data_IF_711053794398
#
_entry.id   IF_711053794398
#
_cell.length_a   1.000
_cell.length_b   1.000
_cell.length_c   1.000
_cell.angle_alpha   90.00
_cell.angle_beta   90.00
_cell.angle_gamma   90.00
#
_symmetry.space_group_name_H-M   'P 1'
#
loop_
_entity.id
_entity.type
_entity.pdbx_description
1 polymer ?
#
# COMPACT_ATOMS: atom_id res chain seq x y z
N UNK A 1 -8.10 -12.56 14.29
CA UNK A 1 -8.63 -11.26 13.38
C UNK A 1 -7.82 -10.82 12.06
N UNK A 2 -6.86 -10.03 12.38
CA UNK A 2 -5.84 -9.61 11.20
C UNK A 2 -5.71 -10.63 10.57
N UNK A 3 -4.97 -11.82 10.49
CA UNK A 3 -4.79 -12.80 10.10
C UNK A 3 -5.86 -13.11 8.80
N UNK A 4 -7.15 -13.38 9.41
CA UNK A 4 -8.12 -13.28 8.26
C UNK A 4 -8.12 -12.22 6.85
N UNK A 5 -7.64 -10.78 7.68
CA UNK A 5 -8.13 -10.10 7.23
C UNK A 5 -6.68 -9.85 5.84
N UNK A 6 -5.39 -10.56 6.96
CA UNK A 6 -4.20 -10.41 5.71
C UNK A 6 -4.68 -11.32 4.58
N UNK A 7 -5.17 -12.55 4.80
CA UNK A 7 -5.97 -13.47 3.36
C UNK A 7 -6.36 -12.86 2.70
N UNK A 8 -7.54 -11.97 3.37
CA UNK A 8 -8.90 -11.37 2.43
C UNK A 8 -8.06 -10.52 1.63
N UNK A 9 -7.47 -9.64 2.23
CA UNK A 9 -6.16 -8.37 1.50
C UNK A 9 -5.34 -9.53 0.50
N UNK A 10 -4.90 -10.22 0.40
CA UNK A 10 -4.05 -11.10 -0.34
C UNK A 10 -4.46 -11.47 -1.63
N UNK A 11 -5.91 -11.73 -1.56
CA UNK A 11 -6.33 -12.01 -2.83
C UNK A 11 -7.05 -10.84 -3.57
N UNK A 12 -7.64 -9.99 -3.07
CA UNK A 12 -8.25 -8.69 -3.59
C UNK A 12 -7.39 -8.63 -4.71
N UNK A 13 -8.27 -8.38 -5.87
CA UNK A 13 -9.83 -7.95 -5.79
C UNK A 13 -10.57 -8.79 -5.49
N UNK A 14 -10.39 -10.13 -5.55
CA UNK A 14 -11.65 -10.92 -5.09
C UNK A 14 -11.76 -11.45 -4.33
N UNK A 15 -12.72 -11.99 -3.40
CA UNK A 15 -13.50 -12.65 -2.36
C UNK A 15 -13.16 -13.69 -1.85
N UNK A 16 -13.47 -14.15 -0.75
CA UNK A 16 -13.26 -15.89 -0.83
C UNK A 16 -14.54 -16.41 -0.87
N UNK A 17 -15.84 -16.06 -0.98
CA UNK A 17 -16.73 -16.54 -1.96
C UNK A 17 -16.86 -16.58 -3.12
N UNK A 18 -15.77 -15.47 -4.03
CA UNK A 18 -15.74 -15.83 -5.51
C UNK A 18 -15.00 -16.68 -5.88
N UNK A 19 -13.74 -16.47 -5.15
CA UNK A 19 -12.54 -17.86 -4.74
C UNK A 19 -12.98 -19.51 -4.78
N UNK A 20 -13.98 -19.59 -3.53
CA UNK A 20 -14.63 -21.19 -3.48
C UNK A 20 -15.16 -20.86 -4.53
N UNK A 21 -16.15 -20.45 -5.06
CA UNK A 21 -16.99 -20.96 -6.06
C UNK A 21 -16.58 -21.16 -7.14
N UNK A 22 -15.38 -20.13 -7.63
CA UNK A 22 -14.80 -20.25 -8.82
C UNK A 22 -14.34 -21.57 -9.07
N UNK A 23 -13.41 -22.19 -7.87
CA UNK A 23 -12.75 -23.14 -8.23
C UNK A 23 -13.63 -24.43 -7.63
N UNK A 24 -14.60 -24.25 -7.17
CA UNK A 24 -15.88 -25.34 -7.09
C UNK A 24 -16.31 -25.69 -8.38
N UNK A 25 -16.59 -24.44 -8.97
CA UNK A 25 -17.53 -24.87 -10.55
C UNK A 25 -16.13 -25.73 -11.26
N UNK A 26 -14.77 -24.90 -11.12
CA UNK A 26 -13.74 -25.45 -12.19
C UNK A 26 -13.83 -26.61 -11.95
N UNK A 27 -13.77 -26.96 -9.93
CA UNK A 27 -13.77 -28.54 -10.30
C UNK A 27 -14.50 -30.04 -10.43
N UNK A 28 -15.76 -28.93 -10.64
CA UNK A 28 -17.35 -30.00 -10.81
C UNK A 28 -17.50 -30.00 -12.43
N UNK A 29 -16.59 -29.18 -13.07
CA UNK A 29 -16.69 -28.90 -14.63
C UNK A 29 -15.52 -29.79 -14.75
N UNK A 30 -14.30 -30.17 -14.46
CA UNK A 30 -13.49 -31.16 -14.50
C UNK A 30 -14.11 -32.65 -14.25
N UNK A 31 -14.53 -32.57 -13.34
CA UNK A 31 -14.56 -33.85 -12.75
C UNK A 31 -16.16 -34.96 -13.66
N UNK A 32 -16.96 -33.86 -14.03
CA UNK A 32 -18.03 -33.96 -15.10
C UNK A 32 -17.65 -34.24 -16.67
N UNK A 33 -16.31 -33.85 -16.77
CA UNK A 33 -16.14 -33.69 -18.69
C UNK A 33 -15.43 -34.96 -18.81
N UNK A 34 -15.82 -35.35 -19.95
CA UNK A 34 -15.31 -36.58 -20.88
C UNK A 34 -13.68 -36.80 -20.83
N UNK A 35 -13.15 -37.63 -20.21
CA UNK A 35 -11.98 -38.35 -20.31
C UNK A 35 -11.17 -37.97 -21.00
N UNK A 36 -11.22 -37.88 -22.59
CA UNK A 36 -10.48 -37.60 -23.86
C UNK A 36 -10.72 -36.09 -23.78
N UNK A 37 -11.57 -34.79 -23.52
CA UNK A 37 -11.62 -33.93 -23.17
C UNK A 37 -10.75 -33.00 -22.79
N UNK A 38 -10.76 -31.55 -23.48
CA UNK A 38 -9.52 -30.80 -22.80
C UNK A 38 -9.21 -30.19 -21.56
N UNK A 39 -10.32 -30.28 -20.80
CA UNK A 39 -10.23 -29.81 -19.50
C UNK A 39 -9.43 -31.17 -18.39
N UNK A 40 -9.18 -32.51 -19.25
CA UNK A 40 -8.79 -33.58 -18.82
C UNK A 40 -7.56 -33.59 -19.69
N UNK A 41 -7.46 -33.77 -20.74
CA UNK A 41 -6.29 -34.08 -22.01
C UNK A 41 -5.42 -33.12 -22.07
N UNK A 42 -5.57 -31.88 -22.05
CA UNK A 42 -4.86 -30.83 -22.31
C UNK A 42 -3.62 -30.55 -21.83
N UNK A 43 -2.75 -29.49 -22.46
CA UNK A 43 -1.17 -29.10 -21.76
C UNK A 43 -1.22 -28.61 -20.22
N UNK A 44 -2.53 -28.19 -19.89
CA UNK A 44 -2.12 -27.77 -18.37
C UNK A 44 -2.58 -28.97 -17.58
N UNK A 45 -3.49 -29.96 -18.32
CA UNK A 45 -3.88 -31.02 -17.30
C UNK A 45 -2.94 -32.61 -17.21
N UNK A 46 -1.91 -32.57 -18.58
CA UNK A 46 -0.33 -33.25 -18.51
C UNK A 46 0.45 -32.55 -17.57
N UNK A 47 0.49 -31.44 -17.58
CA UNK A 47 1.55 -30.68 -16.43
C UNK A 47 0.90 -31.15 -15.30
N UNK A 48 -0.06 -31.13 -14.59
CA UNK A 48 -0.88 -30.75 -13.64
C UNK A 48 -0.08 -32.45 -12.56
N UNK A 49 -1.02 -33.41 -13.99
CA UNK A 49 -0.40 -34.94 -13.54
C UNK A 49 1.52 -35.27 -13.50
N UNK A 50 1.77 -34.84 -14.14
CA UNK A 50 3.08 -35.30 -14.20
C UNK A 50 3.56 -33.98 -12.55
N UNK A 51 3.15 -33.63 -12.57
CA UNK A 51 3.49 -33.13 -11.31
C UNK A 51 2.72 -33.66 -9.63
N UNK A 52 1.51 -34.05 -10.19
CA UNK A 52 0.87 -34.95 -8.82
C UNK A 52 1.29 -36.35 -8.92
N UNK A 53 1.91 -36.83 -9.81
CA UNK A 53 3.15 -38.42 -9.72
C UNK A 53 4.04 -38.04 -9.11
N UNK A 54 4.94 -36.87 -8.80
CA UNK A 54 5.67 -36.67 -7.92
C UNK A 54 5.89 -37.24 -6.77
N UNK A 55 4.13 -37.33 -6.06
CA UNK A 55 4.18 -37.33 -4.76
C UNK A 55 3.80 -38.54 -4.39
N UNK A 56 4.05 -39.05 -3.04
CA UNK A 56 4.01 -40.34 -2.83
C UNK A 56 2.39 -41.11 -2.51
N UNK A 57 1.86 -40.23 -2.26
CA UNK A 57 -0.11 -40.31 -2.16
C UNK A 57 -0.68 -40.90 -3.74
N UNK A 58 0.07 -41.13 -4.32
CA UNK A 58 -0.34 -40.99 -5.78
C UNK A 58 -1.11 -42.60 -5.90
N UNK A 59 -0.72 -44.21 -5.64
CA UNK A 59 -0.37 -44.94 -4.88
C UNK A 59 -1.91 -45.54 -4.29
N UNK A 60 -2.82 -44.36 -3.39
CA UNK A 60 -3.16 -44.69 -1.91
C UNK A 60 -5.09 -43.80 -2.64
N UNK A 61 -5.01 -42.66 -3.87
CA UNK A 61 -5.98 -41.91 -3.52
C UNK A 61 -6.61 -42.72 -4.84
N UNK A 62 -8.03 -42.44 -5.10
CA UNK A 62 -8.77 -42.73 -6.37
C UNK A 62 -8.96 -41.70 -7.44
N UNK A 63 -8.62 -42.09 -8.42
CA UNK A 63 -8.33 -40.95 -9.63
C UNK A 63 -9.80 -39.13 -9.84
N UNK A 64 -10.95 -39.84 -9.64
CA UNK A 64 -11.64 -38.60 -9.34
C UNK A 64 -11.16 -37.77 -8.28
N UNK A 65 -10.40 -38.17 -6.40
CA UNK A 65 -10.24 -37.35 -6.21
C UNK A 65 -8.67 -36.66 -6.05
N UNK A 66 -7.97 -37.42 -7.01
CA UNK A 66 -6.48 -36.79 -7.81
C UNK A 66 -7.69 -35.61 -8.40
N UNK A 67 -8.10 -35.97 -9.16
CA UNK A 67 -8.75 -34.80 -10.62
C UNK A 67 -9.17 -33.35 -9.77
N UNK A 68 -10.20 -34.08 -8.72
CA UNK A 68 -10.99 -33.18 -7.71
C UNK A 68 -9.37 -32.39 -7.00
N UNK A 69 -8.75 -32.38 -6.27
CA UNK A 69 -7.78 -31.62 -6.01
C UNK A 69 -6.63 -30.44 -6.90
N UNK A 70 -6.30 -31.73 -7.60
CA UNK A 70 -5.59 -30.93 -9.02
C UNK A 70 -6.88 -29.45 -9.48
N UNK A 71 -7.52 -30.46 -10.06
CA UNK A 71 -8.90 -28.60 -10.53
C UNK A 71 -8.90 -27.61 -9.14
N UNK A 72 -8.85 -28.20 -8.20
CA UNK A 72 -9.53 -26.53 -6.88
C UNK A 72 -7.50 -26.24 -6.56
N UNK A 73 -6.80 -27.01 -6.46
CA UNK A 73 -5.26 -26.52 -6.91
C UNK A 73 -4.74 -25.46 -8.37
N UNK A 74 -5.27 -26.00 -9.13
CA UNK A 74 -5.25 -25.15 -10.36
C UNK A 74 -6.13 -23.94 -10.30
N UNK A 75 -7.17 -23.65 -10.31
CA UNK A 75 -8.22 -22.42 -9.85
C UNK A 75 -7.54 -22.02 -9.14
N UNK A 76 -7.22 -22.46 -7.52
CA UNK A 76 -6.45 -21.30 -6.58
C UNK A 76 -4.97 -21.08 -7.24
N UNK A 77 -4.61 -21.50 -7.82
CA UNK A 77 -3.23 -20.44 -8.11
C UNK A 77 -3.42 -19.95 -9.46
N UNK A 78 -4.51 -20.23 -9.80
CA UNK A 78 -4.55 -19.26 -11.44
C UNK A 78 -5.49 -18.43 -10.81
N UNK A 79 -6.16 -17.76 -9.29
CA UNK A 79 -6.93 -16.72 -9.45
C UNK A 79 -5.92 -15.82 -8.61
N UNK A 80 -4.90 -16.59 -7.97
CA UNK A 80 -3.80 -15.89 -6.92
C UNK A 80 -2.88 -15.26 -8.01
N UNK A 81 -2.88 -15.75 -9.09
CA UNK A 81 -2.55 -14.91 -10.70
C UNK A 81 -2.41 -14.01 -11.01
N UNK A 82 -4.20 -13.79 -11.24
CA UNK A 82 -4.62 -13.08 -11.83
C UNK A 82 -5.49 -11.94 -10.73
N UNK A 83 -5.27 -11.92 -9.00
CA UNK A 83 -5.07 -10.76 -8.20
C UNK A 83 -3.79 -10.58 -7.67
N UNK A 84 -2.56 -11.07 -8.03
CA UNK A 84 -0.81 -10.68 -8.65
C UNK A 84 -1.13 -9.76 -9.78
N UNK A 85 -1.70 -10.20 -10.91
CA UNK A 85 -1.40 -9.72 -12.11
C UNK A 85 -2.17 -8.26 -12.25
N UNK A 86 -3.69 -8.08 -11.75
CA UNK A 86 -4.19 -7.04 -11.67
C UNK A 86 -3.73 -5.28 -10.29
N UNK A 87 -2.60 -6.74 -9.38
CA UNK A 87 -2.17 -5.77 -8.22
C UNK A 87 -0.84 -4.90 -8.61
N UNK A 88 -0.42 -5.70 -9.64
CA UNK A 88 0.95 -5.19 -10.38
C UNK A 88 0.40 -4.42 -11.12
N UNK A 89 -0.48 -4.47 -12.03
CA UNK A 89 -0.89 -3.69 -13.22
C UNK A 89 -1.50 -2.06 -12.35
N UNK A 90 -2.02 -2.28 -11.33
CA UNK A 90 -2.50 -1.09 -10.55
C UNK A 90 -1.54 0.00 -10.18
N UNK A 91 -0.26 -0.69 -9.55
CA UNK A 91 0.81 -0.25 -9.08
C UNK A 91 1.66 0.46 -10.02
N UNK A 92 1.88 -0.29 -11.56
CA UNK A 92 2.44 0.55 -12.81
C UNK A 92 1.81 1.51 -12.77
N UNK A 93 0.62 1.71 -12.91
CA UNK A 93 -1.06 2.36 -13.11
C UNK A 93 -0.55 3.71 -12.06
N UNK A 94 -0.20 3.26 -10.98
CA UNK A 94 -0.15 4.34 -9.71
C UNK A 94 1.55 5.04 -9.64
N UNK A 95 2.55 4.75 -10.63
CA UNK A 95 3.58 5.03 -10.41
C UNK A 95 3.57 5.96 -11.36
N UNK A 96 2.63 6.40 -11.87
CA UNK A 96 2.57 7.11 -13.38
C UNK A 96 1.90 8.58 -12.26
N UNK A 97 2.93 9.95 -12.70
CA UNK A 97 2.57 11.06 -11.64
C UNK A 97 2.32 12.18 -12.58
N UNK A 98 2.29 12.36 -14.00
CA UNK A 98 1.83 12.83 -14.79
C UNK A 98 0.43 13.83 -14.06
N UNK A 99 -0.72 13.08 -13.30
CA UNK A 99 -1.93 13.61 -12.65
C UNK A 99 -1.33 14.87 -11.50
N UNK A 100 -0.54 14.97 -11.53
CA UNK A 100 0.05 16.14 -9.88
C UNK A 100 0.14 17.19 -10.68
N UNK A 101 0.36 17.41 -12.04
CA UNK A 101 0.75 18.21 -12.58
C UNK A 101 -0.45 19.19 -13.00
N UNK A 102 -1.84 18.59 -12.96
CA UNK A 102 -3.08 19.10 -13.42
C UNK A 102 -3.31 20.13 -12.56
N UNK A 103 -3.79 21.84 -12.73
CA UNK A 103 -3.82 22.54 -12.09
C UNK A 103 -5.35 22.27 -11.76
N UNK A 104 -5.58 22.98 -11.27
CA UNK A 104 -7.16 23.45 -10.34
C UNK A 104 -7.89 23.90 -11.49
N UNK A 105 -8.89 23.42 -11.86
CA UNK A 105 -9.74 23.62 -13.14
C UNK A 105 -9.32 23.25 -14.78
N UNK A 106 -8.03 22.59 -14.58
CA UNK A 106 -7.45 22.46 -16.37
C UNK A 106 -8.20 20.73 -16.17
N UNK A 107 -9.00 20.92 -17.50
CA UNK A 107 -9.55 19.41 -17.77
C UNK A 107 -8.13 18.59 -17.86
N UNK A 108 -8.34 17.23 -17.73
CA UNK A 108 -7.43 16.29 -17.95
C UNK A 108 -7.68 16.16 -19.52
N UNK A 109 -6.49 15.53 -20.33
CA UNK A 109 -5.98 14.71 -21.39
C UNK A 109 -6.64 13.46 -22.07
N UNK A 110 -6.94 13.22 -23.35
CA UNK A 110 -7.78 11.99 -23.30
C UNK A 110 -6.76 10.64 -22.42
N UNK A 111 -5.91 10.85 -22.81
CA UNK A 111 -4.66 9.80 -21.90
C UNK A 111 -5.03 10.01 -20.66
N UNK A 112 -4.97 11.09 -20.24
CA UNK A 112 -5.22 11.25 -18.57
C UNK A 112 -6.97 10.52 -18.02
N UNK A 113 -7.74 11.05 -18.88
CA UNK A 113 -9.23 10.68 -18.40
C UNK A 113 -9.32 8.71 -18.71
N UNK A 114 -8.65 8.13 -19.71
CA UNK A 114 -8.03 7.36 -19.98
C UNK A 114 -7.44 6.05 -18.96
N UNK A 115 -6.66 6.84 -18.17
CA UNK A 115 -5.85 6.53 -17.05
C UNK A 115 -6.81 6.47 -15.83
N UNK A 116 -7.22 7.74 -15.71
CA UNK A 116 -8.32 7.76 -14.16
C UNK A 116 -9.55 6.63 -14.32
N UNK A 117 -9.69 6.05 -15.84
CA UNK A 117 -11.00 4.73 -15.87
C UNK A 117 -10.03 3.75 -15.79
N UNK A 118 -9.02 3.16 -16.05
CA UNK A 118 -8.44 2.21 -15.84
C UNK A 118 -8.10 1.66 -14.02
N UNK A 119 -7.81 3.14 -13.78
CA UNK A 119 -7.37 3.09 -12.10
C UNK A 119 -8.47 2.62 -11.48
N UNK A 120 -9.77 3.27 -11.58
CA UNK A 120 -10.63 3.00 -11.20
C UNK A 120 -11.44 1.69 -11.49
N UNK A 121 -11.34 1.36 -12.49
CA UNK A 121 -11.83 -0.56 -12.88
C UNK A 121 -10.68 -1.34 -11.71
N UNK A 122 -9.11 -1.32 -11.96
CA UNK A 122 -8.12 -1.81 -11.37
C UNK A 122 -8.56 -1.48 -9.84
N UNK A 123 -8.95 -0.43 -9.67
CA UNK A 123 -9.25 -0.30 -7.84
C UNK A 123 -10.40 -0.89 -7.79
N UNK A 124 -11.32 -1.82 -8.42
CA UNK A 124 -12.70 -2.68 -7.72
C UNK A 124 -13.63 -1.39 -7.19
N UNK A 125 -14.60 -1.85 -6.62
CA UNK A 125 -16.21 -1.72 -6.09
C UNK A 125 -16.29 -0.91 -5.15
N UNK A 126 -15.60 -1.93 -3.97
CA UNK A 126 -15.90 -1.51 -2.59
C UNK A 126 -14.36 -2.35 -1.99
N UNK A 127 -13.06 -1.48 -1.72
CA UNK A 127 -12.21 -1.88 -1.49
C UNK A 127 -12.38 -2.24 0.42
N UNK A 128 -11.25 -2.82 0.81
CA UNK A 128 -11.27 -2.60 2.47
C UNK A 128 -10.16 -1.60 3.02
N UNK A 129 -9.94 -0.99 3.87
CA UNK A 129 -9.15 0.23 4.56
C UNK A 129 -7.78 -0.17 3.88
N UNK A 130 -7.27 -1.31 4.17
CA UNK A 130 -5.83 -1.62 3.58
C UNK A 130 -5.58 -2.06 1.73
N UNK A 131 -6.72 -2.61 1.31
CA UNK A 131 -6.48 -3.36 0.17
C UNK A 131 -5.55 -2.61 -0.56
N UNK A 132 -4.93 -1.24 -0.92
CA UNK A 132 -4.07 -1.03 -1.63
C UNK A 132 -2.49 -0.87 -1.31
N UNK A 133 -2.23 -1.01 0.38
CA UNK A 133 -0.88 -1.05 0.67
C UNK A 133 -0.10 -1.90 -0.11
N UNK A 134 -0.36 -3.16 -0.91
CA UNK A 134 0.42 -3.90 -1.60
C UNK A 134 0.52 -3.37 -3.33
N UNK A 135 -0.29 -2.48 -3.34
CA UNK A 135 -0.29 -1.77 -4.85
C UNK A 135 0.59 0.09 -5.09
N UNK A 136 0.68 0.31 -3.74
CA UNK A 136 1.17 1.48 -3.66
C UNK A 136 2.22 1.85 -4.64
N UNK A 137 2.88 3.03 -4.85
CA UNK A 137 4.24 2.69 -5.70
C UNK A 137 5.43 3.39 -4.25
N UNK A 138 6.25 2.77 -4.48
CA UNK A 138 7.53 3.35 -3.58
C UNK A 138 7.52 4.75 -3.87
N UNK A 139 8.16 5.01 -2.22
CA UNK A 139 8.69 6.74 -2.35
C UNK A 139 10.19 6.57 -3.27
N UNK A 140 9.70 7.50 -4.31
CA UNK A 140 10.81 7.69 -5.19
C UNK A 140 11.63 8.40 -4.52
N UNK A 141 13.06 8.46 -5.36
CA UNK A 141 14.49 9.11 -4.78
C UNK A 141 14.30 9.91 -6.16
N UNK A 142 14.88 11.46 -5.37
CA UNK A 142 14.82 12.76 -6.11
C UNK A 142 16.35 12.02 -6.79
N UNK A 143 16.55 12.78 -8.45
CA UNK A 143 17.50 12.68 -8.88
C UNK A 143 19.09 13.45 -7.74
N UNK A 144 19.85 13.64 -7.60
CA UNK A 144 20.98 13.95 -6.87
C UNK A 144 20.87 15.73 -7.35
N UNK A 145 21.15 15.77 -8.35
CA UNK A 145 21.57 17.30 -9.00
C UNK A 145 20.27 18.07 -9.10
N UNK A 146 19.24 17.25 -9.07
CA UNK A 146 18.27 18.03 -8.97
C UNK A 146 17.79 18.56 -7.48
N UNK A 147 18.19 17.77 -6.79
CA UNK A 147 17.79 17.88 -5.18
C UNK A 147 19.28 19.16 -5.10
N UNK A 148 20.13 19.24 -5.48
CA UNK A 148 21.09 20.50 -4.99
C UNK A 148 21.13 21.63 -5.70
N UNK A 149 20.53 21.78 -7.23
CA UNK A 149 19.90 22.66 -7.39
C UNK A 149 18.49 23.62 -7.22
N UNK A 150 18.21 22.48 -6.24
CA UNK A 150 16.60 23.08 -5.87
C UNK A 150 17.23 23.78 -4.37
N UNK A 151 18.29 22.82 -3.94
CA UNK A 151 18.46 23.31 -2.33
C UNK A 151 19.11 24.44 -2.33
N UNK A 152 19.84 24.93 -3.64
CA UNK A 152 20.59 26.11 -3.59
C UNK A 152 19.41 27.49 -3.70
N UNK A 153 18.71 27.06 -4.84
CA UNK A 153 17.35 28.28 -4.97
C UNK A 153 16.74 28.11 -3.86
N UNK A 154 16.71 27.10 -2.48
CA UNK A 154 15.72 27.39 -1.28
C UNK A 154 16.54 28.17 -0.68
N UNK A 155 18.24 28.36 -0.74
CA UNK A 155 18.96 29.06 0.38
C UNK A 155 19.20 30.60 -0.02
N UNK A 156 18.89 30.75 -1.64
CA UNK A 156 19.47 31.75 -1.96
C UNK A 156 19.13 33.63 -1.16
N UNK A 157 17.58 32.89 -1.07
CA UNK A 157 17.42 34.21 -0.53
C UNK A 157 17.54 34.72 0.91
N UNK A 158 18.27 33.46 1.55
CA UNK A 158 18.55 33.84 3.12
C UNK A 158 20.00 34.14 3.04
N UNK A 159 20.85 34.16 1.91
CA UNK A 159 22.78 34.21 2.12
C UNK A 159 22.99 35.57 1.06
N UNK A 160 24.26 35.70 1.06
CA UNK A 160 24.64 36.68 0.43
C UNK A 160 25.28 36.44 -0.51
N UNK A 161 25.64 37.15 -1.29
CA UNK A 161 26.27 36.74 -2.41
C UNK A 161 27.51 35.76 -2.14
N UNK A 162 28.25 36.37 -1.70
CA UNK A 162 29.60 34.95 -0.96
C UNK A 162 29.06 34.25 -0.37
N UNK A 163 28.22 34.03 0.10
CA UNK A 163 27.85 32.86 1.17
C UNK A 163 27.26 31.96 0.35
N UNK A 164 26.46 32.61 -0.97
CA UNK A 164 25.74 31.90 -1.81
C UNK A 164 27.27 30.75 -2.91
N UNK A 165 28.32 31.48 -3.14
CA UNK A 165 29.05 31.08 -4.05
C UNK A 165 29.81 30.04 -2.94
N UNK A 166 30.14 29.72 -2.22
CA UNK A 166 30.47 28.75 -0.73
C UNK A 166 29.64 27.59 -1.05
N UNK A 167 28.25 27.87 -0.84
CA UNK A 167 27.28 27.10 -0.60
C UNK A 167 27.61 26.26 -2.54
N UNK A 168 27.43 27.01 -3.45
CA UNK A 168 27.67 26.28 -4.70
C UNK A 168 29.26 25.56 -4.85
N UNK A 169 29.95 26.50 -4.14
CA UNK A 169 31.37 25.31 -4.31
C UNK A 169 31.11 23.70 -3.48
N UNK A 170 30.19 23.79 -2.40
CA UNK A 170 30.20 22.86 -1.58
C UNK A 170 29.35 22.00 -1.93
N UNK A 171 27.95 22.40 -3.05
CA UNK A 171 27.02 21.31 -3.92
C UNK A 171 27.97 20.82 -4.86
N UNK A 172 28.72 21.69 -5.55
CA UNK A 172 29.72 21.21 -6.63
C UNK A 172 30.59 20.00 -5.85
N UNK A 173 31.11 20.23 -4.81
CA UNK A 173 32.20 18.90 -4.39
C UNK A 173 31.54 18.30 -3.59
N UNK A 174 29.97 18.14 -3.33
CA UNK A 174 29.41 17.03 -3.02
C UNK A 174 29.07 16.08 -4.30
N UNK A 175 28.82 16.34 -5.17
CA UNK A 175 27.64 15.95 -6.45
C UNK A 175 29.07 15.24 -7.09
N UNK A 176 30.86 16.22 -7.07
CA UNK A 176 31.52 15.27 -7.45
C UNK A 176 32.42 14.15 -7.00
N UNK A 177 32.17 14.07 -5.55
CA UNK A 177 32.88 13.25 -4.26
C UNK A 177 31.84 12.24 -3.72
N UNK A 178 31.56 12.41 -2.81
CA UNK A 178 30.40 11.50 -1.68
C UNK A 178 29.13 11.29 -2.15
N UNK A 179 28.66 12.72 -2.90
CA UNK A 179 27.45 12.72 -2.99
C UNK A 179 26.26 11.22 -4.19
N UNK A 180 27.12 10.57 -5.05
CA UNK A 180 26.71 9.73 -5.77
C UNK A 180 26.88 8.24 -5.36
N UNK A 181 27.74 8.04 -3.99
CA UNK A 181 27.94 7.08 -3.64
C UNK A 181 26.55 6.71 -2.77
N UNK A 182 26.68 7.94 -1.75
CA UNK A 182 25.48 8.28 -1.09
C UNK A 182 24.23 7.88 -1.70
N UNK A 183 23.77 8.87 -2.66
CA UNK A 183 22.72 8.26 -3.61
C UNK A 183 22.25 6.81 -4.10
N UNK A 184 23.47 5.90 -4.24
CA UNK A 184 23.78 5.11 -5.29
C UNK A 184 22.78 4.14 -3.70
N UNK A 185 23.33 4.09 -2.65
CA UNK A 185 23.12 3.64 -1.05
C UNK A 185 21.47 3.56 -1.03
N UNK A 186 21.10 4.67 -0.73
CA UNK A 186 20.22 5.43 -1.03
C UNK A 186 18.88 4.87 -1.92
N UNK A 187 19.49 4.08 -4.00
CA UNK A 187 18.80 3.89 -4.51
C UNK A 187 18.58 2.39 -3.69
N UNK A 188 19.95 1.78 -3.68
CA UNK A 188 19.88 0.10 -3.02
C UNK A 188 19.11 0.01 -2.04
N UNK A 189 18.20 0.84 -1.01
CA UNK A 189 17.68 1.05 -0.15
C UNK A 189 16.19 0.70 -0.79
N UNK A 190 16.07 1.30 -1.60
CA UNK A 190 14.55 1.26 -2.29
C UNK A 190 14.42 -0.10 -2.78
N UNK A 191 15.53 -0.88 -3.16
CA UNK A 191 14.26 -1.80 -3.79
C UNK A 191 14.30 -3.21 -2.71
N UNK A 192 14.19 -2.98 -1.15
CA UNK A 192 13.64 -3.69 0.35
C UNK A 192 12.42 -2.83 1.00
N UNK A 193 12.37 -1.61 0.66
CA UNK A 193 11.33 -0.78 1.65
C UNK A 193 10.48 -0.22 0.49
N UNK A 194 9.15 -0.13 1.07
CA UNK A 194 8.08 0.69 0.37
C UNK A 194 8.61 2.34 0.55
N UNK A 195 8.92 2.71 1.71
CA UNK A 195 9.64 4.08 1.59
C UNK A 195 11.03 4.04 2.07
N UNK A 196 12.10 4.38 1.77
CA UNK A 196 13.13 4.44 2.48
C UNK A 196 13.23 5.49 3.32
N UNK A 197 12.91 6.75 3.55
CA UNK A 197 12.59 7.60 4.85
C UNK A 197 11.24 7.26 5.57
N UNK A 198 10.78 5.99 5.86
CA UNK A 198 9.54 5.95 6.96
C UNK A 198 10.28 5.79 8.26
N UNK A 199 11.25 4.85 8.24
CA UNK A 199 11.50 4.57 9.60
C UNK A 199 12.89 5.65 10.41
N UNK A 200 13.69 6.37 9.27
CA UNK A 200 14.42 7.12 9.45
C UNK A 200 13.46 8.13 9.73
N UNK A 201 12.56 8.89 9.68
CA UNK A 201 12.09 9.66 9.57
C UNK A 201 11.15 9.78 10.98
N UNK A 202 10.75 8.53 11.22
CA UNK A 202 9.79 8.22 12.86
C UNK A 202 10.98 8.34 13.93
N UNK A 203 12.07 7.40 13.54
CA UNK A 203 13.74 7.55 14.42
C UNK A 203 14.00 8.70 14.52
N UNK A 204 15.03 9.50 13.65
CA UNK A 204 15.92 10.16 13.91
C UNK A 204 14.94 11.48 14.15
N UNK A 205 13.59 11.89 13.54
CA UNK A 205 12.91 13.27 13.49
C UNK A 205 12.30 13.17 14.97
N UNK A 206 11.86 12.25 14.87
CA UNK A 206 10.67 12.48 16.35
C UNK A 206 11.01 11.47 17.48
N UNK A 207 11.63 10.06 17.76
CA UNK A 207 11.69 9.37 18.64
C UNK A 207 13.09 9.65 19.15
N UNK A 208 13.74 10.47 18.79
CA UNK A 208 15.54 10.39 18.92
C UNK A 208 15.56 12.39 19.60
N UNK A 209 14.51 13.19 19.68
CA UNK A 209 14.83 14.35 19.88
C UNK A 209 13.77 14.04 21.74
N UNK A 210 14.92 14.95 21.87
CA UNK A 210 14.89 15.27 23.45
C UNK A 210 14.27 15.99 24.45
N UNK A 211 13.70 17.37 23.27
CA UNK A 211 13.32 18.22 23.67
C UNK A 211 11.26 17.74 24.08
N UNK A 212 10.83 18.27 24.92
CA UNK A 212 10.12 18.20 25.85
C UNK A 212 8.38 17.89 24.60
N UNK A 213 7.64 17.20 24.33
CA UNK A 213 6.80 16.93 23.09
C UNK A 213 5.59 17.96 22.97
N UNK A 214 5.19 18.03 24.21
CA UNK A 214 4.02 19.10 24.59
C UNK A 214 4.00 20.25 23.74
N UNK A 215 5.12 21.02 23.40
CA UNK A 215 5.21 22.43 23.26
C UNK A 215 5.72 22.34 21.74
N UNK A 216 7.27 21.17 21.28
CA UNK A 216 7.69 21.23 20.27
C UNK A 216 7.35 19.75 18.88
N UNK A 217 5.98 18.95 19.69
CA UNK A 217 5.70 18.25 18.43
C UNK A 217 4.03 17.74 18.23
N UNK A 218 3.69 17.87 19.64
CA UNK A 218 2.07 17.47 19.79
C UNK A 218 1.39 18.77 19.18
N UNK A 219 0.34 18.27 18.61
CA UNK A 219 -0.44 18.94 17.46
C UNK A 219 -1.50 18.37 17.87
N UNK A 220 -2.65 19.34 18.38
CA UNK A 220 -3.95 19.25 18.24
C UNK A 220 -5.09 20.13 17.48
N UNK A 221 -6.10 19.48 17.07
CA UNK A 221 -7.35 19.97 16.53
C UNK A 221 -8.49 19.95 17.52
N UNK A 222 -9.08 21.42 16.83
CA UNK A 222 -10.28 22.41 18.10
C UNK A 222 -11.47 21.25 17.19
N UNK A 223 -12.53 21.48 17.95
CA UNK A 223 -14.01 21.47 17.22
C UNK A 223 -14.11 23.14 16.60
N UNK A 224 -15.47 22.61 15.77
CA UNK A 224 -16.00 23.84 15.10
C UNK A 224 -16.10 25.27 15.81
N UNK A 225 -14.90 25.75 15.77
CA UNK A 225 -15.08 27.33 16.67
C UNK A 225 -16.27 28.18 16.92
N UNK A 226 -17.28 27.92 15.45
CA UNK A 226 -18.70 28.72 15.57
C UNK A 226 -19.75 27.83 15.75
N UNK A 227 -19.83 26.43 16.41
CA UNK A 227 -20.98 25.95 16.52
C UNK A 227 -20.61 25.18 18.13
N UNK A 228 -21.14 25.38 18.81
CA UNK A 228 -21.48 24.34 20.05
C UNK A 228 -23.00 23.76 19.84
N UNK A 229 -22.22 22.40 19.69
CA UNK A 229 -23.50 21.33 19.60
C UNK A 229 -23.33 20.95 20.24
N UNK A 230 -23.22 20.64 22.06
CA UNK A 230 -23.94 20.59 23.14
C UNK A 230 -22.93 21.33 24.28
N UNK A 231 -24.03 21.90 24.77
CA UNK A 231 -23.66 22.84 26.02
C UNK A 231 -22.94 21.61 27.78
N UNK A 232 -23.69 20.71 27.43
CA UNK A 232 -23.23 19.80 28.80
C UNK A 232 -21.72 18.82 28.59
N UNK A 233 -20.97 18.87 29.17
CA UNK A 233 -19.86 18.58 29.34
C UNK A 233 -20.02 17.02 29.08
N UNK A 234 -20.89 16.08 30.05
CA UNK A 234 -20.98 14.95 30.23
C UNK A 234 -21.65 14.12 28.79
N UNK A 235 -22.30 15.01 28.74
CA UNK A 235 -23.23 14.28 27.56
C UNK A 235 -21.94 14.34 25.81
N UNK A 236 -21.43 15.21 25.73
CA UNK A 236 -20.70 16.05 24.85
C UNK A 236 -19.47 14.66 25.00
N UNK A 237 -18.97 14.52 26.39
CA UNK A 237 -17.67 13.65 26.17
C UNK A 237 -18.30 12.07 25.81
N UNK A 238 -19.58 11.38 26.58
CA UNK A 238 -19.94 10.46 26.19
C UNK A 238 -19.92 10.24 24.97
N UNK A 239 -21.09 11.11 23.78
CA UNK A 239 -20.82 11.48 22.16
C UNK A 239 -19.52 11.05 21.45
N UNK A 240 -18.55 11.61 21.88
CA UNK A 240 -17.13 11.68 21.65
C UNK A 240 -16.88 10.48 21.82
N UNK A 241 -16.72 9.71 23.40
CA UNK A 241 -16.55 8.24 23.07
C UNK A 241 -17.03 7.39 22.28
N UNK A 242 -18.60 7.32 22.13
CA UNK A 242 -19.23 6.22 21.74
C UNK A 242 -18.75 6.23 19.73
N UNK A 243 -18.58 7.43 19.59
CA UNK A 243 -17.64 8.16 18.23
C UNK A 243 -16.74 7.17 17.94
N UNK A 244 -15.97 7.88 18.96
CA UNK A 244 -13.99 6.95 19.05
C UNK A 244 -14.27 5.30 18.63
N UNK A 245 -15.46 4.70 19.60
CA UNK A 245 -15.36 3.56 19.91
C UNK A 245 -15.83 2.22 18.60
N UNK A 246 -16.84 3.14 18.04
CA UNK A 246 -17.61 3.45 16.18
C UNK A 246 -16.02 3.56 15.45
N UNK A 247 -15.47 4.35 15.30
CA UNK A 247 -14.53 4.33 14.37
C UNK A 247 -13.53 3.43 14.80
N UNK A 248 -13.36 2.89 15.85
CA UNK A 248 -12.27 2.29 15.85
C UNK A 248 -12.43 0.57 15.79
N UNK A 249 -13.73 0.38 15.47
CA UNK A 249 -14.53 -1.09 15.08
C UNK A 249 -14.52 -1.16 13.43
N UNK A 250 -14.54 0.57 12.63
CA UNK A 250 -14.11 0.81 11.69
C UNK A 250 -13.08 0.51 11.07
N UNK A 251 -12.20 0.92 12.14
CA UNK A 251 -10.55 0.56 11.35
C UNK A 251 -10.24 -0.82 11.71
N UNK A 252 -10.71 -1.73 13.34
CA UNK A 252 -9.91 -2.57 13.39
C UNK A 252 -10.90 -3.60 12.08
N UNK A 253 -12.02 -3.03 11.83
CA UNK A 253 -12.58 -4.13 10.94
C UNK A 253 -12.24 -4.27 9.23
N UNK A 254 -11.41 -2.82 9.47
CA UNK A 254 -11.18 -2.47 8.01
C UNK A 254 -12.80 -2.14 7.24
N UNK A 255 -13.65 -1.93 7.72
CA UNK A 255 -14.73 -1.37 6.80
C UNK A 255 -14.66 -0.05 6.31
N UNK A 256 -13.81 1.11 7.14
CA UNK A 256 -13.76 1.97 7.05
C UNK A 256 -12.85 2.41 5.61
N UNK A 257 -13.98 2.77 4.21
CA UNK A 257 -13.41 3.44 2.99
C UNK A 257 -11.98 3.96 3.21
N UNK A 258 -10.80 3.51 2.05
CA UNK A 258 -9.65 4.04 2.26
C UNK A 258 -9.78 5.13 1.50
N UNK A 259 -8.91 6.00 1.61
CA UNK A 259 -8.90 7.58 1.57
C UNK A 259 -8.18 7.85 0.17
N UNK A 260 -8.67 8.04 -1.05
CA UNK A 260 -8.55 8.45 -2.26
C UNK A 260 -8.71 10.18 -2.81
N UNK A 261 -7.80 10.37 -3.35
CA UNK A 261 -7.51 11.53 -4.06
C UNK A 261 -8.36 11.34 -5.33
N UNK A 262 -9.63 12.34 -5.50
CA UNK A 262 -10.14 12.80 -6.74
C UNK A 262 -10.81 11.39 -7.13
N UNK A 263 -11.28 10.90 -5.57
CA UNK A 263 -12.39 9.29 -6.08
C UNK A 263 -11.25 8.27 -6.59
N UNK A 264 -9.68 8.47 -6.81
CA UNK A 264 -9.41 7.70 -7.87
C UNK A 264 -8.02 7.14 -6.86
N UNK A 265 -7.17 7.78 -6.94
CA UNK A 265 -5.76 8.06 -6.34
C UNK A 265 -5.44 7.40 -4.86
N UNK A 266 -5.48 6.14 -4.60
CA UNK A 266 -5.68 5.34 -3.01
C UNK A 266 -4.20 6.32 -2.79
N UNK A 267 -4.32 6.83 -1.09
CA UNK A 267 -3.30 6.97 -0.03
C UNK A 267 -2.89 5.69 0.75
N UNK A 268 -1.80 6.02 1.51
CA UNK A 268 -1.35 5.07 2.38
C UNK A 268 -2.11 5.30 3.47
N UNK A 269 -2.64 4.25 4.21
CA UNK A 269 -3.31 4.14 5.20
C UNK A 269 -3.08 3.42 6.53
N UNK A 270 -2.13 3.49 6.42
CA UNK A 270 -0.87 2.68 6.96
C UNK A 270 -0.82 3.33 8.64
N UNK A 271 -0.33 4.43 8.80
CA UNK A 271 -0.89 5.06 9.98
C UNK A 271 -2.42 5.07 10.90
N UNK A 272 -3.55 4.61 10.30
CA UNK A 272 -4.58 3.93 10.53
C UNK A 272 -4.23 3.02 11.56
N UNK A 273 -3.42 2.54 11.74
CA UNK A 273 -2.61 0.72 12.53
C UNK A 273 -2.64 1.55 14.04
N UNK A 274 -2.04 2.90 14.20
CA UNK A 274 -1.67 3.58 15.25
C UNK A 274 -2.28 4.54 15.92
N UNK A 275 -4.08 4.77 15.68
CA UNK A 275 -4.76 5.89 15.96
C UNK A 275 -5.17 5.32 17.28
N UNK A 276 -5.09 4.13 17.52
CA UNK A 276 -5.94 3.30 19.01
C UNK A 276 -4.76 2.78 19.86
N UNK A 277 -4.85 2.33 20.99
CA UNK A 277 -3.83 1.56 21.83
C UNK A 277 -2.56 1.08 21.09
N UNK A 278 -1.98 2.60 21.17
CA UNK A 278 -0.92 2.91 20.42
C UNK A 278 -0.12 3.95 21.60
N UNK A 279 1.05 4.13 22.50
CA UNK A 279 1.41 5.14 23.37
C UNK A 279 3.26 5.02 22.68
N UNK A 280 4.02 6.30 23.00
CA UNK A 280 5.03 6.45 22.95
C UNK A 280 5.69 6.13 24.29
N UNK A 281 6.37 4.98 24.56
CA UNK A 281 7.67 4.83 25.80
C UNK A 281 8.49 5.24 25.51
N UNK A 282 9.45 6.13 26.44
CA UNK A 282 10.19 6.88 26.62
C UNK A 282 11.50 6.04 27.09
N UNK A 283 12.35 6.81 26.03
CA UNK A 283 13.88 5.79 26.61
C UNK A 283 15.00 6.69 27.00
N UNK A 284 15.93 6.34 26.92
CA UNK A 284 17.29 6.80 27.31
C UNK A 284 17.66 8.11 25.83
N UNK A 285 17.91 7.37 25.02
CA UNK A 285 18.70 7.83 23.68
C UNK A 285 17.31 7.93 23.08
N UNK A 286 16.45 7.05 22.36
CA UNK A 286 16.00 7.06 21.85
C UNK A 286 14.07 6.44 22.43
N UNK A 287 13.35 7.22 22.30
CA UNK A 287 11.52 6.35 22.55
C UNK A 287 11.33 5.32 21.46
N UNK A 288 10.15 4.63 21.55
CA UNK A 288 9.77 3.44 21.54
C UNK A 288 8.15 3.74 20.84
N UNK A 289 7.34 3.28 20.10
CA UNK A 289 6.24 2.85 19.85
C UNK A 289 5.77 2.01 20.21
#
# INVERSE_FOLDING_TARGET
>A
FRMRKAVENSIWPLTPGICGGTCAAVAIRVLTAPQDSWWRSGSLAHLLWQWDNLFPWEKNLPTNVRVMWLSLLAGSIGLCGISFAQRTMLRMFLNYQGWMWLEHGQKPSILQKAWFVIVKILSGGKPSLYNFQACLPTLPVAPLRSTCEKYLLSVKPLLTDQEYKVMEAHCKKFLANEGWKLQFFLQVRTLYTSSWLWDWWEKYVYLRGRAPIMVNSNYYIMDPLYTIICKNQAARAASIINQSFKFKAHVDWETLEPVRLQKTIPWCMKQYERIFDTTRIPGKECDQI
#
